data_IF_631202682333
#
_entry.id   IF_631202682333
#
_cell.length_a   1.000
_cell.length_b   1.000
_cell.length_c   1.000
_cell.angle_alpha   90.00
_cell.angle_beta   90.00
_cell.angle_gamma   90.00
#
_symmetry.space_group_name_H-M   'P 1'
#
loop_
_entity.id
_entity.type
_entity.pdbx_description
1 polymer ?
#
# COMPACT_ATOMS: atom_id res chain seq x y z
N UNK A 1 -14.97 32.37 50.19
CA UNK A 1 -14.33 32.28 50.59
C UNK A 1 -13.01 32.27 49.33
N UNK A 2 -12.58 32.89 48.43
CA UNK A 2 -11.10 33.45 48.54
C UNK A 2 -10.16 32.08 48.20
N UNK A 3 -9.41 32.05 47.19
CA UNK A 3 -8.54 33.25 46.23
C UNK A 3 -8.27 32.75 44.89
N UNK A 4 -8.32 33.88 44.54
CA UNK A 4 -7.31 33.37 42.44
C UNK A 4 -5.71 33.97 42.60
N UNK A 5 -4.69 33.11 41.73
CA UNK A 5 -3.87 33.26 41.96
C UNK A 5 -3.25 33.46 40.32
N UNK A 6 -3.42 34.21 39.37
CA UNK A 6 -2.89 34.33 37.94
C UNK A 6 -1.29 34.70 38.44
N UNK A 7 -0.26 33.66 37.52
CA UNK A 7 0.81 34.23 37.32
C UNK A 7 1.47 34.27 35.68
N UNK A 8 0.97 36.06 35.51
CA UNK A 8 1.76 36.39 34.45
C UNK A 8 3.44 35.89 34.54
N UNK A 9 4.04 35.66 33.29
CA UNK A 9 5.50 36.68 32.91
C UNK A 9 5.78 36.03 31.40
N UNK A 10 5.67 37.03 30.58
CA UNK A 10 6.60 38.23 30.42
C UNK A 10 7.37 37.53 29.48
N UNK A 11 7.08 38.51 27.96
CA UNK A 11 8.53 38.23 26.93
C UNK A 11 9.82 38.78 27.31
N UNK A 12 11.10 38.21 26.77
CA UNK A 12 12.16 38.42 26.23
C UNK A 12 12.68 38.14 24.78
N UNK A 13 12.93 38.13 23.49
CA UNK A 13 13.22 39.79 23.22
C UNK A 13 14.50 39.81 22.41
N UNK A 14 14.94 39.67 21.60
CA UNK A 14 16.09 39.67 21.04
C UNK A 14 17.49 39.04 20.77
N UNK A 15 17.71 39.17 19.32
CA UNK A 15 17.98 40.00 18.19
C UNK A 15 18.99 39.31 16.99
N UNK A 16 19.31 39.71 16.21
CA UNK A 16 19.93 40.10 15.22
C UNK A 16 21.30 40.07 15.15
N UNK A 17 22.29 39.65 13.70
CA UNK A 17 23.40 40.17 13.16
C UNK A 17 23.45 39.30 11.86
N UNK A 18 23.18 39.94 10.77
CA UNK A 18 24.72 40.25 9.81
C UNK A 18 25.08 39.69 9.05
N UNK A 19 24.95 39.59 8.06
CA UNK A 19 25.57 39.93 6.33
C UNK A 19 27.50 39.88 6.91
N UNK A 20 27.71 39.14 5.65
CA UNK A 20 29.13 39.15 4.93
C UNK A 20 28.77 38.71 3.40
N UNK A 21 28.52 39.58 2.50
CA UNK A 21 29.13 39.12 0.96
C UNK A 21 30.50 39.29 0.68
N UNK A 22 30.96 38.26 -0.13
CA UNK A 22 32.35 38.59 -1.15
C UNK A 22 32.40 37.79 -1.87
N UNK A 23 32.37 38.98 -2.96
CA UNK A 23 33.09 38.49 -4.43
C UNK A 23 33.87 38.70 -4.75
N UNK A 24 34.68 38.20 -5.98
CA UNK A 24 35.96 37.99 -6.32
C UNK A 24 35.64 37.52 -7.71
N UNK A 25 36.01 38.66 -8.34
CA UNK A 25 36.35 38.50 -10.54
C UNK A 25 37.48 37.42 -10.73
N UNK A 26 37.52 37.03 -11.72
CA UNK A 26 39.09 37.62 -12.79
C UNK A 26 39.33 35.74 -13.09
N UNK A 27 39.37 35.94 -14.36
CA UNK A 27 39.29 36.47 -15.88
C UNK A 27 40.13 35.64 -16.59
N UNK A 28 39.36 35.59 -17.84
CA UNK A 28 39.94 36.08 -19.49
C UNK A 28 40.71 35.29 -20.02
N UNK A 29 40.66 34.75 -20.80
CA UNK A 29 41.74 34.15 -21.72
C UNK A 29 41.21 33.11 -23.11
N UNK A 30 41.23 34.05 -24.22
CA UNK A 30 40.36 33.92 -25.74
C UNK A 30 41.85 33.42 -26.25
N UNK A 31 41.95 32.82 -27.18
CA UNK A 31 42.43 32.53 -28.52
C UNK A 31 41.84 31.34 -29.12
N UNK A 32 41.43 31.19 -30.69
CA UNK A 32 41.53 31.07 -31.87
C UNK A 32 42.66 31.61 -32.82
N UNK A 33 43.25 30.93 -33.61
CA UNK A 33 42.77 31.00 -34.96
C UNK A 33 42.97 29.61 -35.59
N UNK A 34 42.30 29.90 -36.67
CA UNK A 34 41.66 29.58 -37.97
C UNK A 34 43.51 28.45 -39.37
N UNK A 35 42.83 27.72 -39.91
CA UNK A 35 43.22 27.79 -41.18
C UNK A 35 42.51 26.15 -41.77
N UNK A 36 42.31 25.93 -42.90
CA UNK A 36 42.23 25.51 -44.72
C UNK A 36 42.65 23.66 -44.54
N UNK A 37 42.28 23.01 -45.09
CA UNK A 37 41.48 23.13 -46.60
C UNK A 37 41.45 22.01 -46.84
N UNK A 38 40.65 21.88 -47.76
CA UNK A 38 40.69 20.18 -48.71
C UNK A 38 39.45 19.60 -49.08
N UNK A 39 38.66 19.83 -49.41
CA UNK A 39 37.44 18.91 -50.26
C UNK A 39 37.98 17.95 -51.61
N UNK A 40 38.50 16.50 -51.62
CA UNK A 40 37.44 16.30 -53.22
C UNK A 40 36.39 15.28 -52.53
N UNK A 41 35.74 15.83 -53.59
CA UNK A 41 34.50 14.16 -54.22
C UNK A 41 33.67 13.46 -53.85
N UNK A 42 33.18 13.59 -54.18
CA UNK A 42 31.65 12.71 -54.61
C UNK A 42 31.83 11.24 -54.86
N UNK A 43 31.53 10.27 -54.54
CA UNK A 43 31.05 8.61 -54.79
C UNK A 43 29.79 8.36 -54.21
N UNK A 44 28.70 8.43 -54.99
CA UNK A 44 26.80 7.59 -54.35
C UNK A 44 27.46 6.26 -53.77
N UNK A 45 27.20 6.66 -52.44
CA UNK A 45 27.17 5.15 -51.54
C UNK A 45 25.59 4.57 -51.52
N UNK A 46 25.82 2.80 -51.78
CA UNK A 46 24.47 2.22 -52.28
C UNK A 46 23.47 2.31 -50.84
N UNK A 47 22.45 2.21 -51.09
CA UNK A 47 21.05 2.00 -49.92
C UNK A 47 21.09 0.76 -49.59
N UNK A 48 21.93 0.21 -48.66
CA UNK A 48 22.05 -0.85 -47.72
C UNK A 48 20.72 -0.72 -46.88
N UNK A 49 19.54 -1.46 -47.39
CA UNK A 49 18.17 -1.38 -46.60
C UNK A 49 18.42 -1.74 -45.15
N UNK A 50 18.77 -1.55 -44.03
CA UNK A 50 18.79 -1.72 -42.70
C UNK A 50 17.60 -2.62 -42.27
N UNK A 51 17.66 -4.08 -42.59
CA UNK A 51 16.46 -4.93 -41.78
C UNK A 51 16.26 -4.55 -40.14
N UNK A 52 15.78 -4.01 -39.83
CA UNK A 52 15.70 -4.16 -38.28
C UNK A 52 15.76 -5.76 -38.02
N UNK A 53 16.52 -5.88 -36.92
CA UNK A 53 15.81 -7.24 -36.49
C UNK A 53 14.61 -6.92 -35.80
N UNK A 54 13.43 -7.59 -36.07
CA UNK A 54 12.10 -8.29 -35.00
C UNK A 54 12.61 -8.38 -33.95
N UNK A 55 12.18 -7.76 -32.81
CA UNK A 55 11.94 -7.93 -31.34
C UNK A 55 11.47 -9.44 -31.23
N UNK A 56 12.18 -10.61 -31.27
CA UNK A 56 11.28 -11.66 -30.64
C UNK A 56 11.61 -11.14 -29.29
N UNK A 57 9.90 -10.99 -29.12
CA UNK A 57 9.07 -10.78 -27.47
C UNK A 57 10.01 -12.42 -27.05
N UNK A 58 10.60 -12.35 -26.24
CA UNK A 58 10.81 -13.60 -25.26
C UNK A 58 9.40 -13.48 -24.62
N UNK A 59 8.34 -13.97 -24.23
CA UNK A 59 6.87 -14.50 -23.50
C UNK A 59 8.05 -15.28 -22.58
N UNK A 60 8.45 -14.79 -21.47
CA UNK A 60 8.67 -15.14 -20.11
C UNK A 60 7.73 -15.98 -20.12
N UNK A 61 7.77 -16.92 -19.57
CA UNK A 61 6.54 -18.27 -19.27
C UNK A 61 5.79 -17.37 -17.60
N UNK A 62 4.64 -17.52 -17.63
CA UNK A 62 3.93 -16.80 -16.96
C UNK A 62 4.12 -17.13 -15.59
N UNK A 63 4.52 -16.38 -14.79
CA UNK A 63 4.98 -16.83 -13.22
C UNK A 63 3.44 -17.16 -11.94
N UNK A 64 3.77 -18.74 -11.68
CA UNK A 64 2.40 -18.80 -11.08
C UNK A 64 2.43 -18.44 -9.66
N UNK A 65 1.47 -17.91 -9.28
CA UNK A 65 1.09 -17.30 -8.36
C UNK A 65 0.87 -18.37 -7.37
N UNK A 66 2.08 -18.11 -6.16
CA UNK A 66 1.36 -20.11 -5.16
C UNK A 66 0.54 -19.45 -3.63
N UNK A 67 0.53 -17.97 -3.73
CA UNK A 67 0.27 -17.88 -2.46
C UNK A 67 -0.67 -15.67 -2.71
N UNK A 68 -1.93 -15.56 -2.54
CA UNK A 68 -1.74 -14.12 -2.07
C UNK A 68 -2.05 -13.78 -0.90
N UNK A 69 -1.15 -12.63 -0.65
CA UNK A 69 -1.19 -12.17 0.77
C UNK A 69 -2.38 -10.97 1.09
N UNK A 70 -2.26 -10.22 0.16
CA UNK A 70 -3.61 -9.28 0.27
C UNK A 70 -3.84 -8.39 -1.26
N UNK A 71 -5.69 -8.05 -1.39
CA UNK A 71 -6.22 -7.84 -2.26
C UNK A 71 -6.19 -6.82 -2.55
N UNK A 72 -6.33 -5.15 -3.32
CA UNK A 72 -6.42 -4.05 -3.06
C UNK A 72 -6.56 -3.61 -4.79
N UNK A 73 -6.91 -2.11 -4.55
CA UNK A 73 -7.76 -1.64 -5.62
C UNK A 73 -6.48 -0.27 -5.86
N UNK A 74 -6.09 -0.06 -7.13
CA UNK A 74 -5.25 0.96 -7.38
C UNK A 74 -5.85 2.60 -6.90
N UNK A 75 -5.90 3.53 -6.67
CA UNK A 75 -7.00 4.37 -6.38
C UNK A 75 -6.95 5.37 -7.05
N UNK A 76 -5.91 5.50 -8.03
CA UNK A 76 -5.46 6.12 -9.21
C UNK A 76 -5.99 5.84 -10.45
N UNK A 77 -5.72 4.12 -10.40
CA UNK A 77 -5.96 3.45 -12.24
C UNK A 77 -7.57 2.91 -12.11
N UNK A 78 -7.83 2.78 -10.41
CA UNK A 78 -8.94 1.49 -10.47
C UNK A 78 -8.42 -0.43 -10.69
N UNK A 79 -7.38 -0.34 -11.30
CA UNK A 79 -6.89 -1.79 -11.52
C UNK A 79 -6.60 -2.40 -9.90
N UNK A 80 -6.91 -4.04 -10.20
CA UNK A 80 -6.70 -4.68 -9.15
C UNK A 80 -5.27 -5.28 -8.78
N UNK A 81 -5.12 -5.56 -7.91
CA UNK A 81 -3.23 -5.27 -6.69
C UNK A 81 -3.52 -7.23 -6.38
N UNK A 82 -2.69 -7.49 -6.29
CA UNK A 82 -2.38 -8.74 -5.88
C UNK A 82 -1.02 -9.09 -4.97
N UNK A 83 -0.69 -9.27 -4.17
CA UNK A 83 0.60 -8.85 -3.33
C UNK A 83 0.83 -10.22 -2.75
N UNK A 84 2.05 -10.59 -3.35
CA UNK A 84 1.97 -12.54 -3.63
C UNK A 84 3.54 -13.01 -3.20
N UNK A 85 3.96 -13.93 -2.80
CA UNK A 85 5.14 -14.18 -2.50
C UNK A 85 5.75 -14.06 -3.38
N UNK A 86 5.47 -14.06 -5.06
CA UNK A 86 6.23 -13.80 -6.31
C UNK A 86 6.37 -11.91 -6.72
N UNK A 87 5.94 -11.32 -5.63
CA UNK A 87 5.89 -10.24 -5.54
C UNK A 87 4.51 -9.41 -5.70
N UNK A 88 4.13 -7.91 -6.38
CA UNK A 88 3.07 -7.72 -6.54
C UNK A 88 2.75 -7.76 -7.92
N UNK A 89 1.34 -8.24 -8.13
CA UNK A 89 1.02 -8.29 -9.73
C UNK A 89 -0.35 -7.52 -9.60
N UNK A 90 -0.55 -6.86 -11.03
CA UNK A 90 -1.50 -6.07 -11.49
C UNK A 90 -2.30 -6.72 -12.58
N UNK A 91 -3.44 -6.41 -12.30
CA UNK A 91 -4.62 -7.47 -13.52
C UNK A 91 -5.17 -6.29 -14.31
N UNK A 92 -4.25 -5.99 -15.25
CA UNK A 92 -4.70 -4.87 -16.56
C UNK A 92 -5.03 -6.09 -17.66
N UNK A 93 -5.96 -5.50 -18.53
CA UNK A 93 -6.47 -5.59 -19.64
C UNK A 93 -7.02 -7.21 -19.68
N UNK A 94 -7.23 -7.58 -18.29
CA UNK A 94 -7.68 -9.32 -18.50
C UNK A 94 -6.74 -10.12 -17.78
N UNK A 95 -5.35 -9.35 -18.03
CA UNK A 95 -4.18 -10.84 -17.73
C UNK A 95 -3.19 -9.82 -16.74
N UNK A 96 -2.63 -10.78 -15.36
CA UNK A 96 -2.05 -10.64 -14.63
C UNK A 96 -0.39 -10.26 -15.06
N UNK A 97 0.54 -8.75 -14.52
CA UNK A 97 1.12 -8.45 -15.27
C UNK A 97 1.74 -8.55 -13.87
N UNK A 98 3.41 -8.53 -13.61
CA UNK A 98 4.01 -8.94 -12.57
C UNK A 98 4.63 -7.18 -12.36
N UNK A 99 4.57 -6.68 -11.55
CA UNK A 99 5.21 -5.02 -11.18
C UNK A 99 6.13 -4.63 -10.78
N UNK A 100 7.89 -4.90 -11.02
CA UNK A 100 8.36 -4.35 -10.15
C UNK A 100 9.73 -5.26 -10.06
N UNK A 101 10.07 -5.59 -8.38
CA UNK A 101 11.10 -6.28 -7.96
C UNK A 101 10.26 -7.38 -7.57
N UNK A 102 10.95 -8.39 -7.67
CA UNK A 102 10.35 -9.81 -6.69
C UNK A 102 10.49 -9.65 -5.19
N UNK A 103 9.56 -9.11 -4.40
CA UNK A 103 9.49 -9.26 -2.95
C UNK A 103 8.40 -10.21 -2.22
N UNK A 104 8.80 -11.04 -1.38
CA UNK A 104 7.63 -11.95 -0.72
C UNK A 104 6.64 -10.79 -0.21
N UNK A 105 6.22 -10.05 -0.75
CA UNK A 105 4.57 -8.99 0.44
C UNK A 105 3.67 -9.56 1.22
N UNK A 106 4.28 -9.88 2.35
CA UNK A 106 3.53 -10.81 3.53
C UNK A 106 2.50 -9.50 4.10
N UNK A 107 2.69 -8.24 4.08
CA UNK A 107 1.64 -6.96 4.59
C UNK A 107 2.05 -6.06 3.05
N UNK A 108 0.89 -5.97 2.89
CA UNK A 108 0.36 -4.86 1.60
C UNK A 108 -0.91 -3.62 2.33
N UNK A 109 -0.51 -3.05 1.74
CA UNK A 109 -1.59 -1.65 2.29
C UNK A 109 -1.47 -0.41 1.35
N UNK A 110 -2.70 0.48 0.58
CA UNK A 110 -2.48 1.12 -0.28
C UNK A 110 -2.77 2.39 0.67
N UNK A 111 -2.15 3.47 1.00
CA UNK A 111 -3.00 4.63 1.35
C UNK A 111 -3.68 5.06 0.63
N UNK A 112 -4.61 6.27 1.27
CA UNK A 112 -5.53 7.64 0.86
C UNK A 112 -4.94 8.09 -0.21
N UNK A 113 -3.72 8.32 -0.25
CA UNK A 113 -2.58 9.52 -0.79
C UNK A 113 -2.43 9.15 -2.52
N UNK A 114 -2.60 7.44 -2.34
CA UNK A 114 -1.75 6.49 -3.24
C UNK A 114 -0.74 5.76 -3.14
N UNK A 115 0.59 6.02 -2.06
CA UNK A 115 1.50 5.57 -1.67
C UNK A 115 1.13 3.99 -1.09
N UNK A 116 1.93 3.25 -1.44
CA UNK A 116 1.81 2.18 -1.36
C UNK A 116 3.04 1.36 -0.22
N UNK A 117 2.38 0.88 0.72
CA UNK A 117 3.17 0.33 1.81
C UNK A 117 3.46 -1.28 1.86
N UNK A 118 4.50 -1.88 2.22
CA UNK A 118 3.97 -3.50 2.41
C UNK A 118 5.91 -3.43 3.11
N UNK A 119 5.50 -4.90 3.51
CA UNK A 119 6.15 -5.89 4.42
C UNK A 119 6.76 -6.94 3.94
N UNK A 120 7.49 -7.73 4.46
CA UNK A 120 8.04 -9.19 4.21
C UNK A 120 9.54 -9.28 3.69
N UNK A 121 9.74 -9.87 2.59
CA UNK A 121 11.34 -10.58 2.22
C UNK A 121 11.67 -10.38 1.07
N UNK A 122 12.56 -10.09 0.97
CA UNK A 122 13.75 -9.96 -0.44
C UNK A 122 13.59 -10.94 -1.18
N UNK A 123 12.97 -11.06 -2.67
CA UNK A 123 13.51 -12.24 -3.18
C UNK A 123 15.03 -12.36 -3.52
N UNK A 124 15.11 -13.32 -4.87
CA UNK A 124 16.35 -13.66 -5.18
C UNK A 124 17.19 -12.49 -5.96
N UNK A 125 18.29 -11.74 -5.81
CA UNK A 125 19.06 -10.97 -6.01
C UNK A 125 18.59 -9.35 -6.06
N UNK A 126 17.27 -9.18 -4.95
CA UNK A 126 16.89 -8.18 -4.35
C UNK A 126 17.93 -7.41 -3.88
N UNK A 127 18.25 -6.70 -4.03
CA UNK A 127 19.00 -5.65 -2.88
C UNK A 127 18.18 -4.68 -1.70
N UNK A 128 17.96 -5.67 -1.03
CA UNK A 128 17.20 -5.10 0.18
C UNK A 128 17.32 -5.90 1.82
N UNK A 129 17.30 -5.66 2.66
CA UNK A 129 17.63 -6.05 3.91
C UNK A 129 16.20 -6.96 4.03
N UNK A 130 16.35 -7.94 5.21
CA UNK A 130 16.00 -9.24 5.47
C UNK A 130 15.64 -9.41 6.49
N UNK A 131 14.27 -9.54 7.40
CA UNK A 131 13.11 -9.14 6.70
C UNK A 131 13.41 -7.16 5.91
N UNK A 132 12.54 -6.87 4.86
CA UNK A 132 12.75 -5.44 4.16
C UNK A 132 12.21 -4.54 5.46
N UNK A 133 11.50 -4.86 6.33
CA UNK A 133 10.78 -3.66 7.43
C UNK A 133 9.70 -3.15 6.78
N UNK A 134 9.75 -1.69 6.96
CA UNK A 134 8.58 -0.85 6.39
C UNK A 134 9.17 -0.39 4.84
N UNK A 135 8.53 -0.78 3.61
CA UNK A 135 8.98 -0.61 2.32
C UNK A 135 7.78 0.47 1.67
N UNK A 136 8.46 1.53 1.40
CA UNK A 136 7.29 2.40 0.35
C UNK A 136 7.21 2.54 -1.30
N UNK A 137 6.53 2.68 -2.11
CA UNK A 137 6.18 2.86 -3.67
C UNK A 137 5.85 4.05 -3.23
N UNK A 138 6.17 5.25 -4.59
CA UNK A 138 4.98 5.95 -4.77
C UNK A 138 5.10 5.80 -6.48
N UNK A 139 5.01 5.00 -6.56
CA UNK A 139 5.61 4.72 -8.49
C UNK A 139 4.31 3.79 -9.02
N UNK A 140 3.35 3.27 -8.36
CA UNK A 140 2.72 2.35 -8.44
C UNK A 140 3.22 0.67 -8.07
N UNK A 141 4.03 0.68 -7.30
CA UNK A 141 4.78 -0.71 -7.34
C UNK A 141 5.87 -0.73 -7.85
N UNK A 142 6.26 0.25 -9.19
CA UNK A 142 7.48 -0.32 -9.63
C UNK A 142 8.92 -0.65 -9.15
N UNK A 143 8.93 0.70 -8.10
CA UNK A 143 9.99 0.59 -7.37
C UNK A 143 9.41 0.88 -5.85
N UNK A 144 10.53 0.03 -4.92
CA UNK A 144 10.82 -0.18 -3.58
C UNK A 144 11.68 0.55 -2.78
N UNK A 145 11.66 1.39 -1.79
CA UNK A 145 12.68 1.89 -0.64
C UNK A 145 12.18 1.32 0.24
N UNK A 146 13.51 1.21 1.23
CA UNK A 146 13.19 1.02 2.63
C UNK A 146 12.70 2.39 3.82
N UNK A 147 11.53 2.40 4.35
CA UNK A 147 11.57 3.64 4.93
C UNK A 147 11.68 3.36 5.85
N UNK A 148 11.48 2.52 6.80
CA UNK A 148 12.15 1.99 8.30
C UNK A 148 12.29 0.60 8.83
N UNK A 149 12.86 0.08 9.84
CA UNK A 149 12.90 -1.10 10.56
C UNK A 149 13.44 -2.51 9.57
N UNK A 150 14.21 -1.97 8.47
CA UNK A 150 14.80 -3.17 6.98
C UNK A 150 15.69 -4.03 8.49
N UNK A 151 15.68 -5.26 8.46
CA UNK A 151 16.95 -6.22 9.27
C UNK A 151 15.67 -6.65 10.61
N UNK A 152 14.59 -5.78 10.51
CA UNK A 152 13.82 -5.54 12.17
C UNK A 152 12.57 -6.41 12.18
N UNK A 153 11.71 -5.56 10.75
CA UNK A 153 10.46 -5.87 11.05
C UNK A 153 9.76 -7.03 9.62
N UNK A 154 8.65 -7.56 10.08
CA UNK A 154 8.15 -8.12 9.27
C UNK A 154 6.52 -7.90 9.84
N UNK A 155 5.61 -7.38 8.73
CA UNK A 155 4.88 -6.80 9.40
C UNK A 155 3.76 -7.73 8.46
N UNK A 156 3.18 -9.06 9.04
CA UNK A 156 2.19 -9.40 8.45
C UNK A 156 0.89 -8.62 8.11
N UNK A 157 0.73 -8.12 9.50
CA UNK A 157 -0.34 -7.36 9.72
C UNK A 157 -0.39 -5.97 9.16
N UNK A 158 -1.23 -5.25 8.14
CA UNK A 158 -0.33 -3.80 7.53
C UNK A 158 -1.35 -3.12 7.39
N UNK A 159 -1.68 -1.84 7.66
CA UNK A 159 -2.97 -1.01 7.39
C UNK A 159 -2.32 0.30 7.20
N UNK A 160 -2.66 1.34 6.19
CA UNK A 160 -2.23 2.93 5.98
C UNK A 160 -3.54 3.58 6.05
N UNK A 161 -3.97 4.66 6.65
CA UNK A 161 -4.92 5.57 7.23
C UNK A 161 -4.21 6.56 6.44
N UNK A 162 -4.94 7.81 6.70
CA UNK A 162 -5.50 9.36 6.61
C UNK A 162 -3.81 9.89 7.30
N UNK A 163 -3.33 9.49 8.26
CA UNK A 163 -3.15 9.94 9.45
C UNK A 163 -1.71 9.01 9.93
N UNK A 164 -1.87 7.57 10.04
CA UNK A 164 -1.15 6.96 10.37
C UNK A 164 -0.77 5.25 9.25
N UNK A 165 0.18 4.81 9.51
CA UNK A 165 1.13 3.49 9.04
C UNK A 165 0.80 2.33 10.09
N UNK A 166 -0.30 1.44 10.38
CA UNK A 166 -0.40 0.32 11.63
C UNK A 166 0.92 -0.78 11.19
N UNK A 167 1.44 -1.22 11.90
CA UNK A 167 1.63 -2.56 11.99
C UNK A 167 1.59 -4.03 12.91
N UNK A 168 1.73 -4.76 12.69
CA UNK A 168 1.76 -5.83 13.47
C UNK A 168 3.34 -6.74 13.06
N UNK A 169 4.02 -7.02 14.12
CA UNK A 169 5.76 -7.64 13.68
C UNK A 169 5.46 -8.86 15.35
N UNK A 170 4.58 -9.10 15.35
CA UNK A 170 4.12 -9.15 17.42
C UNK A 170 3.99 -8.34 18.37
N UNK A 171 4.04 -7.20 17.58
CA UNK A 171 3.92 -5.81 18.42
C UNK A 171 3.32 -5.09 17.90
N UNK A 172 1.68 -4.77 17.76
CA UNK A 172 1.65 -3.16 17.59
C UNK A 172 1.88 -2.22 17.51
N UNK A 173 2.27 -1.49 15.92
CA UNK A 173 2.92 -0.08 16.24
C UNK A 173 2.43 0.79 15.32
N UNK A 174 2.32 2.03 15.46
CA UNK A 174 1.85 3.06 14.38
C UNK A 174 3.04 3.90 14.06
N UNK A 175 3.20 4.49 13.23
CA UNK A 175 3.91 5.63 12.46
C UNK A 175 2.89 6.67 11.92
N UNK A 176 2.99 7.66 12.07
CA UNK A 176 2.62 9.26 11.28
C UNK A 176 3.40 9.70 10.29
N UNK A 177 4.66 8.80 10.49
CA UNK A 177 5.89 9.55 9.31
C UNK A 177 6.30 8.28 8.36
N UNK A 178 6.01 7.07 8.73
CA UNK A 178 6.70 5.77 8.43
C UNK A 178 7.95 5.78 9.12
N UNK A 179 8.43 6.33 9.85
CA UNK A 179 10.07 5.86 10.32
C UNK A 179 9.78 6.24 11.77
N UNK A 180 9.16 6.89 12.54
CA UNK A 180 9.31 6.57 13.42
C UNK A 180 7.84 5.83 14.54
N UNK A 181 8.22 5.40 15.16
CA UNK A 181 7.14 4.00 15.67
C UNK A 181 6.82 4.01 17.06
N UNK A 182 5.89 4.47 17.25
CA UNK A 182 5.04 3.74 18.42
C UNK A 182 4.47 2.60 18.61
N UNK A 183 4.88 1.87 20.00
CA UNK A 183 4.48 0.65 20.41
C UNK A 183 2.78 1.08 20.74
N UNK A 184 1.79 0.04 20.77
CA UNK A 184 0.67 -0.10 20.94
C UNK A 184 0.38 -1.02 21.34
N UNK A 185 -1.15 -1.20 22.33
CA UNK A 185 -1.14 -2.46 22.90
C UNK A 185 -2.79 -2.61 22.76
N UNK A 186 -2.92 -3.92 21.58
CA UNK A 186 -4.00 -4.88 21.67
C UNK A 186 -4.17 -6.09 22.30
N UNK A 187 -5.76 -6.07 22.64
CA UNK A 187 -5.95 -7.73 23.34
C UNK A 187 -5.25 -8.83 22.98
N UNK A 188 -5.33 -9.15 21.42
CA UNK A 188 -4.77 -10.39 21.27
C UNK A 188 -4.36 -9.67 19.59
N UNK A 189 -3.08 -10.62 19.10
CA UNK A 189 -2.48 -10.53 17.99
C UNK A 189 -3.57 -10.26 16.40
N UNK A 190 -3.38 -9.68 16.08
CA UNK A 190 -4.38 -9.25 15.01
C UNK A 190 -3.56 -10.28 13.89
N UNK A 191 -4.91 -10.89 13.10
CA UNK A 191 -4.34 -11.27 11.85
C UNK A 191 -4.89 -10.60 10.53
N UNK A 192 -5.57 -9.09 10.78
CA UNK A 192 -6.25 -8.23 9.74
C UNK A 192 -5.96 -6.61 10.33
N UNK A 193 -5.65 -5.95 9.98
CA UNK A 193 -5.98 -4.75 10.43
C UNK A 193 -6.40 -3.55 8.77
N UNK A 194 -7.32 -2.83 9.44
CA UNK A 194 -8.12 -1.72 8.41
C UNK A 194 -7.90 -0.92 9.06
N UNK A 195 -7.66 0.38 7.89
CA UNK A 195 -7.90 1.73 8.38
C UNK A 195 -9.14 2.23 7.57
N UNK A 196 -10.02 3.32 8.33
CA UNK A 196 -10.61 4.05 7.25
C UNK A 196 -10.21 5.03 6.86
N UNK A 197 -10.94 5.19 5.38
CA UNK A 197 -10.24 6.21 4.27
C UNK A 197 -10.03 7.60 5.22
N UNK A 198 -11.06 8.13 5.20
CA UNK A 198 -11.07 9.46 6.03
C UNK A 198 -10.77 9.59 7.63
N UNK A 199 -11.57 8.87 8.32
CA UNK A 199 -11.03 9.01 9.84
C UNK A 199 -10.11 8.24 10.61
N UNK A 200 -9.23 7.07 9.73
CA UNK A 200 -8.32 6.65 10.34
C UNK A 200 -9.05 5.52 11.57
N UNK A 201 -10.11 5.90 11.77
CA UNK A 201 -10.38 4.53 12.38
C UNK A 201 -9.93 3.33 12.06
N UNK A 202 -9.47 2.74 13.05
CA UNK A 202 -8.61 1.19 12.74
C UNK A 202 -9.91 0.00 12.91
N UNK A 203 -9.71 -1.29 12.56
CA UNK A 203 -10.39 -2.44 12.46
C UNK A 203 -8.99 -3.67 12.53
N UNK A 204 -9.41 -4.33 13.62
CA UNK A 204 -8.70 -5.52 13.51
C UNK A 204 -9.98 -6.37 14.12
N UNK A 205 -9.30 -7.57 13.31
CA UNK A 205 -9.73 -9.36 13.06
C UNK A 205 -8.77 -9.68 14.57
N UNK A 206 -9.17 -10.35 15.50
CA UNK A 206 -8.59 -11.36 16.53
C UNK A 206 -9.21 -12.53 17.23
N UNK A 207 -8.53 -12.89 17.61
CA UNK A 207 -8.81 -14.20 18.41
C UNK A 207 -9.66 -14.01 19.45
N UNK A 208 -10.04 -12.68 19.77
CA UNK A 208 -10.57 -11.77 21.24
C UNK A 208 -12.03 -11.37 20.11
N UNK A 209 -11.95 -11.14 18.95
CA UNK A 209 -13.39 -11.06 18.14
C UNK A 209 -12.55 -9.41 16.97
N UNK A 210 -14.03 -8.97 16.65
CA UNK A 210 -13.40 -7.78 15.75
C UNK A 210 -13.95 -6.66 16.90
N UNK A 211 -12.19 -6.27 17.09
CA UNK A 211 -11.97 -4.73 17.18
C UNK A 211 -11.68 -3.40 16.82
N UNK A 212 -12.56 -2.40 17.15
CA UNK A 212 -12.13 -0.87 16.74
C UNK A 212 -11.51 -0.22 17.31
N UNK A 213 -11.10 0.46 16.74
CA UNK A 213 -10.16 1.90 17.75
C UNK A 213 -9.71 3.46 16.50
N UNK A 214 -10.21 4.18 17.99
CA UNK A 214 -10.55 5.81 16.95
C UNK A 214 -9.28 6.23 16.96
N UNK A 215 -8.09 5.98 18.18
CA UNK A 215 -7.17 6.41 18.84
C UNK A 215 -5.48 6.15 18.07
N UNK A 216 -5.43 5.85 17.08
CA UNK A 216 -4.44 4.56 16.45
C UNK A 216 -4.09 3.62 17.19
N UNK A 217 -5.05 3.34 17.58
CA UNK A 217 -4.52 1.53 18.58
C UNK A 217 -4.28 1.63 19.96
N UNK A 218 -4.55 2.82 20.39
CA UNK A 218 -4.25 3.54 21.61
C UNK A 218 -5.13 2.27 22.59
N UNK A 219 -6.58 2.45 22.44
CA UNK A 219 -7.77 1.60 23.13
C UNK A 219 -8.35 1.08 21.89
N UNK A 220 -9.06 0.04 22.49
CA UNK A 220 -10.06 -0.55 21.44
C UNK A 220 -11.28 -1.33 22.16
N UNK A 221 -12.41 -1.12 21.24
CA UNK A 221 -13.91 -1.74 22.00
C UNK A 221 -13.64 -2.95 21.43
N UNK A 222 -14.96 -3.84 21.62
CA UNK A 222 -15.49 -4.75 20.58
C UNK A 222 -16.45 -4.00 19.73
N UNK A 223 -16.59 -5.35 18.29
CA UNK A 223 -17.69 -5.02 17.44
C UNK A 223 -18.21 -6.48 17.11
N UNK A 224 -19.81 -6.48 17.56
CA UNK A 224 -20.42 -7.56 17.43
C UNK A 224 -21.04 -8.12 15.93
N UNK A 225 -20.23 -8.18 15.05
CA UNK A 225 -20.83 -9.16 13.82
C UNK A 225 -21.27 -10.63 13.79
N UNK A 226 -22.51 -10.86 13.14
CA UNK A 226 -23.37 -11.74 13.09
C UNK A 226 -22.53 -13.36 13.03
N UNK A 227 -21.42 -13.44 13.28
CA UNK A 227 -20.35 -15.03 12.86
C UNK A 227 -18.95 -13.95 13.45
N UNK A 228 -18.11 -15.32 13.76
CA UNK A 228 -16.77 -14.71 13.41
C UNK A 228 -16.32 -14.45 12.47
N UNK A 229 -15.64 -13.13 12.47
CA UNK A 229 -14.96 -12.34 11.18
C UNK A 229 -13.77 -12.67 11.27
N UNK A 230 -13.00 -13.34 10.37
CA UNK A 230 -11.70 -14.08 10.12
C UNK A 230 -10.91 -12.41 9.37
N UNK A 231 -11.48 -11.60 8.35
CA UNK A 231 -11.06 -10.85 7.83
C UNK A 231 -12.25 -9.52 7.93
N UNK A 232 -11.39 -8.02 7.90
CA UNK A 232 -12.06 -6.83 7.82
C UNK A 232 -11.87 -6.19 6.83
N UNK A 233 -12.37 -5.07 6.12
CA UNK A 233 -11.87 -3.83 5.27
C UNK A 233 -12.83 -2.86 5.52
N UNK A 234 -12.73 -1.95 5.37
CA UNK A 234 -13.11 -0.80 5.12
C UNK A 234 -13.82 -0.63 3.50
N UNK A 235 -15.16 -0.21 3.02
CA UNK A 235 -15.26 0.20 1.51
C UNK A 235 -15.33 1.62 1.93
N UNK A 236 -15.46 2.36 2.77
CA UNK A 236 -15.69 3.76 2.89
C UNK A 236 -16.09 4.35 4.20
N UNK A 237 -16.40 5.42 4.50
CA UNK A 237 -16.02 5.65 6.31
C UNK A 237 -17.40 4.76 6.97
N UNK A 238 -18.76 4.75 6.37
CA UNK A 238 -19.37 3.78 7.42
C UNK A 238 -19.61 2.42 6.64
N UNK A 239 -18.80 2.16 5.83
CA UNK A 239 -19.21 0.77 5.04
C UNK A 239 -18.03 -0.36 5.42
N UNK A 240 -18.79 -0.93 6.55
CA UNK A 240 -17.48 -2.66 7.19
C UNK A 240 -17.84 -3.89 6.12
N UNK A 241 -16.67 -4.39 5.69
CA UNK A 241 -17.16 -5.95 5.09
C UNK A 241 -16.30 -6.88 6.41
N UNK A 242 -16.72 -7.46 6.11
CA UNK A 242 -15.99 -9.14 6.97
C UNK A 242 -16.39 -9.61 5.90
N UNK A 243 -15.14 -11.05 5.85
CA UNK A 243 -15.15 -12.43 5.82
C UNK A 243 -15.12 -13.27 7.02
N UNK A 244 -16.32 -14.19 7.47
CA UNK A 244 -16.25 -14.64 8.18
C UNK A 244 -15.25 -16.39 8.42
N UNK A 245 -15.16 -16.85 9.38
CA UNK A 245 -14.43 -17.73 9.57
C UNK A 245 -15.35 -19.23 8.83
N UNK A 246 -16.64 -19.16 9.24
CA UNK A 246 -17.78 -19.85 8.20
C UNK A 246 -17.47 -19.79 6.35
N UNK A 247 -16.90 -18.65 5.72
CA UNK A 247 -17.03 -18.76 4.57
C UNK A 247 -17.96 -17.26 4.23
N UNK A 248 -18.54 -16.66 5.20
CA UNK A 248 -19.41 -15.87 4.19
C UNK A 248 -19.16 -14.33 4.48
N UNK A 249 -19.75 -13.61 3.96
CA UNK A 249 -19.40 -12.19 3.70
C UNK A 249 -20.48 -11.79 4.50
N UNK A 250 -20.17 -10.88 5.76
CA UNK A 250 -21.04 -9.82 6.39
C UNK A 250 -20.55 -8.63 6.09
N UNK A 251 -21.89 -7.52 5.90
CA UNK A 251 -21.65 -6.28 5.35
C UNK A 251 -22.48 -5.04 6.59
N UNK A 252 -21.70 -4.71 7.22
CA UNK A 252 -22.36 -3.26 7.82
C UNK A 252 -22.41 -1.60 7.20
N UNK A 253 -23.59 -0.96 7.22
CA UNK A 253 -23.38 0.54 6.65
C UNK A 253 -23.37 1.51 7.57
N UNK A 254 -23.31 1.46 8.89
CA UNK A 254 -23.56 1.76 10.07
C UNK A 254 -21.92 2.15 10.82
N UNK A 255 -20.89 1.62 10.26
CA UNK A 255 -19.74 1.82 11.13
C UNK A 255 -19.68 0.31 12.17
N UNK A 256 -20.06 -0.28 11.72
CA UNK A 256 -20.50 -1.90 13.16
C UNK A 256 -21.51 -1.68 13.85
N UNK A 257 -22.31 -0.33 13.54
CA UNK A 257 -23.46 -0.89 14.32
C UNK A 257 -24.75 -1.86 14.48
N UNK A 258 -24.61 -2.21 12.98
CA UNK A 258 -25.65 -2.86 12.43
C UNK A 258 -25.08 -4.02 11.23
N UNK A 259 -25.70 -5.38 10.97
CA UNK A 259 -24.85 -6.23 10.29
C UNK A 259 -25.70 -7.04 9.44
N UNK A 260 -25.48 -7.03 8.11
CA UNK A 260 -26.19 -7.86 7.37
C UNK A 260 -24.50 -9.41 7.05
N UNK A 261 -25.32 -10.71 6.76
CA UNK A 261 -24.67 -11.85 6.40
C UNK A 261 -25.33 -12.41 5.59
N UNK A 262 -24.68 -12.40 4.45
CA UNK A 262 -25.12 -13.28 3.11
C UNK A 262 -24.71 -14.83 3.47
N UNK A 263 -25.93 -15.23 3.52
CA UNK A 263 -26.08 -16.92 3.56
C UNK A 263 -25.24 -17.72 2.72
N UNK A 264 -25.04 -17.39 1.34
CA UNK A 264 -24.14 -17.92 1.01
C UNK A 264 -22.73 -17.90 1.13
N UNK A 265 -22.36 -19.24 1.04
CA UNK A 265 -20.81 -19.56 1.32
C UNK A 265 -20.13 -18.97 0.21
N UNK A 266 -18.89 -18.45 0.27
CA UNK A 266 -18.31 -18.18 -0.77
C UNK A 266 -16.58 -18.91 -0.46
N UNK A 267 -16.30 -19.64 0.15
CA UNK A 267 -14.98 -20.77 0.61
C UNK A 267 -14.16 -19.83 1.85
N UNK A 268 -13.28 -20.55 1.49
CA UNK A 268 -12.15 -20.00 2.97
C UNK A 268 -11.16 -18.61 2.81
N UNK A 269 -11.63 -17.30 2.81
CA UNK A 269 -11.29 -16.38 2.91
C UNK A 269 -9.10 -15.92 3.27
N UNK A 270 -8.52 -15.61 2.20
CA UNK A 270 -7.38 -15.19 2.65
C UNK A 270 -6.89 -13.97 2.45
N UNK A 271 -7.57 -13.22 1.69
CA UNK A 271 -7.69 -11.72 1.64
C UNK A 271 -8.91 -10.77 1.22
N UNK A 272 -9.14 -10.01 1.61
CA UNK A 272 -10.62 -9.02 1.23
C UNK A 272 -10.19 -7.19 0.96
N UNK A 273 -10.86 -7.41 0.13
CA UNK A 273 -10.83 -5.58 -0.31
C UNK A 273 -12.15 -5.44 -0.59
N UNK A 274 -12.51 -4.09 -0.30
CA UNK A 274 -14.02 -3.75 -0.49
C UNK A 274 -13.79 -1.99 -0.99
N UNK A 275 -14.48 -1.57 -1.71
CA UNK A 275 -14.74 0.19 -2.39
C UNK A 275 -15.85 0.62 -2.76
N UNK A 276 -16.58 1.62 -2.87
CA UNK A 276 -17.65 2.24 -3.71
C UNK A 276 -17.09 2.00 -4.74
N UNK A 277 -17.77 1.73 -5.80
CA UNK A 277 -17.69 2.23 -7.24
C UNK A 277 -18.08 3.89 -7.54
N UNK A 278 -18.37 4.33 -9.05
CA UNK A 278 -18.20 5.44 -9.20
C UNK A 278 -19.59 5.81 -9.19
N UNK A 279 -20.23 4.83 -9.45
CA UNK A 279 -22.10 4.75 -8.95
C UNK A 279 -22.75 4.55 -7.86
N UNK A 280 -21.85 4.71 -6.67
CA UNK A 280 -21.98 4.28 -5.31
C UNK A 280 -22.24 2.86 -4.96
N UNK A 281 -22.13 2.07 -6.16
CA UNK A 281 -22.37 0.55 -6.19
C UNK A 281 -21.21 -0.08 -4.81
N UNK A 282 -21.74 -1.39 -4.14
CA UNK A 282 -20.46 -1.77 -3.37
C UNK A 282 -20.12 -2.69 -4.11
N UNK A 283 -18.21 -2.91 -4.40
CA UNK A 283 -17.63 -4.25 -4.98
C UNK A 283 -16.56 -5.03 -3.97
N UNK A 284 -17.04 -5.46 -3.55
CA UNK A 284 -15.98 -6.59 -2.86
C UNK A 284 -15.15 -7.36 -3.50
N UNK A 285 -14.17 -7.13 -3.38
CA UNK A 285 -12.77 -8.49 -3.97
C UNK A 285 -12.35 -9.39 -2.95
N UNK A 286 -12.43 -10.70 -3.07
CA UNK A 286 -11.91 -11.55 -1.96
C UNK A 286 -11.44 -12.65 -2.82
N UNK A 287 -10.23 -13.15 -1.68
CA UNK A 287 -9.30 -14.17 -2.60
C UNK A 287 -10.01 -15.78 -1.47
N UNK A 288 -10.48 -16.72 -2.28
CA UNK A 288 -11.08 -17.30 -1.60
C UNK A 288 -10.53 -19.01 -2.45
N UNK A 289 -10.46 -20.07 -1.36
CA UNK A 289 -9.86 -21.16 -2.27
C UNK A 289 -9.15 -21.30 -3.92
N UNK A 290 -8.16 -20.49 -3.54
CA UNK A 290 -7.37 -20.19 -4.74
C UNK A 290 -7.88 -19.33 -5.77
N UNK A 291 -9.02 -18.83 -5.61
CA UNK A 291 -9.68 -17.76 -7.07
C UNK A 291 -9.78 -16.41 -5.88
N UNK A 292 -9.92 -15.45 -6.80
CA UNK A 292 -9.69 -14.21 -7.17
C UNK A 292 -11.28 -14.09 -7.22
N UNK A 293 -12.42 -13.63 -6.64
CA UNK A 293 -13.74 -13.51 -6.35
C UNK A 293 -14.35 -12.37 -6.48
N UNK A 294 -14.91 -11.96 -7.63
CA UNK A 294 -15.49 -10.21 -7.13
C UNK A 294 -16.86 -10.40 -7.08
N UNK A 295 -17.92 -9.77 -6.09
CA UNK A 295 -19.02 -9.84 -6.00
C UNK A 295 -19.60 -8.10 -6.02
N UNK A 296 -20.86 -7.92 -6.34
CA UNK A 296 -21.44 -6.54 -6.49
C UNK A 296 -22.75 -6.77 -5.65
N UNK A 297 -23.25 -8.03 -5.11
CA UNK A 297 -24.41 -8.21 -4.19
C UNK A 297 -23.99 -8.76 -3.10
N UNK A 298 -22.65 -8.37 -2.26
CA UNK A 298 -22.70 -8.52 -0.98
C UNK A 298 -22.29 -10.42 -1.02
N UNK A 299 -21.84 -10.73 -2.19
CA UNK A 299 -21.76 -12.24 -1.90
C UNK A 299 -22.93 -13.31 -2.61
N UNK A 300 -23.75 -12.62 -3.32
CA UNK A 300 -24.83 -13.60 -3.77
C UNK A 300 -24.69 -14.36 -4.54
N UNK A 301 -23.94 -13.41 -5.67
CA UNK A 301 -23.21 -13.82 -6.78
C UNK A 301 -21.86 -13.53 -6.87
N UNK A 302 -20.82 -14.17 -7.35
CA UNK A 302 -19.52 -13.93 -7.81
C UNK A 302 -18.91 -14.29 -8.80
N UNK A 303 -18.01 -13.57 -9.31
CA UNK A 303 -17.68 -13.91 -10.85
C UNK A 303 -15.94 -13.93 -10.74
N UNK A 304 -15.23 -15.12 -10.78
CA UNK A 304 -13.93 -14.63 -11.01
C UNK A 304 -13.12 -14.01 -11.82
N UNK A 305 -12.28 -13.31 -11.82
CA UNK A 305 -11.39 -12.78 -12.30
C UNK A 305 -10.28 -12.83 -12.55
N UNK A 306 -10.01 -13.70 -12.39
CA UNK A 306 -9.05 -14.77 -12.91
C UNK A 306 -8.95 -16.01 -13.66
N UNK A 307 -8.67 -16.24 -14.44
CA UNK A 307 -8.86 -17.94 -15.32
C UNK A 307 -8.86 -18.44 -14.73
#
# INVERSE_FOLDING_TARGET
MNTRARRRFLLAGSALATLAVLTACGSTGAATPSARGGSPAIAPAATAAATSPAETSSSRPPVAITHIHAVARDPNSGELLLATHEGLFRHVNGELVQNGQVIDLMGFAVAPDGTYYASGHPGAGVDLPQPVGLITSSDAGRTWRVASRGGQSDFHALTAGPAAVIGFDGVLRSSTDGTTWTTRTIPAPPRTLAAAPTSGTLLATTEAGLLASSDTGSTWRPLSPPGTALLVTWADEKTIVIATTTGQLGVSSDAGATWTLNPTRIGTAEALHARRGSDGGLEIVVVADSKVLRTLDGGTTTENLLP
#
